data_IF_088471789543
#
_entry.id   IF_088471789543
#
_cell.length_a   1.000
_cell.length_b   1.000
_cell.length_c   1.000
_cell.angle_alpha   90.00
_cell.angle_beta   90.00
_cell.angle_gamma   90.00
#
_symmetry.space_group_name_H-M   'P 1'
#
loop_
_entity.id
_entity.type
_entity.pdbx_description
1 polymer ?
#
# COMPACT_ATOMS: atom_id res chain seq x y z
N UNK A 1 15.55 -5.75 -11.52
CA UNK A 1 14.89 -6.69 -10.39
C UNK A 1 16.31 -5.95 -9.36
N UNK A 2 16.10 -5.31 -8.62
CA UNK A 2 16.98 -4.13 -8.29
C UNK A 2 17.37 -4.01 -6.44
N UNK A 3 19.03 -4.56 -6.05
CA UNK A 3 19.70 -4.58 -5.57
C UNK A 3 19.18 -4.09 -4.13
N UNK A 4 18.08 -3.46 -4.38
CA UNK A 4 17.20 -2.91 -2.88
C UNK A 4 16.12 -3.68 -2.97
N UNK A 5 15.75 -4.18 -3.39
CA UNK A 5 14.74 -5.72 -2.60
C UNK A 5 15.23 -6.74 -1.35
N UNK A 6 16.17 -7.46 -2.08
CA UNK A 6 17.00 -8.02 -0.84
C UNK A 6 17.41 -7.57 0.44
N UNK A 7 17.74 -5.70 0.29
CA UNK A 7 17.95 -5.50 1.12
C UNK A 7 16.62 -5.04 2.11
N UNK A 8 15.55 -4.86 1.80
CA UNK A 8 14.31 -4.29 2.36
C UNK A 8 13.70 -5.52 2.66
N UNK A 9 13.71 -6.63 2.16
CA UNK A 9 12.91 -8.25 2.28
C UNK A 9 13.16 -8.68 3.79
N UNK A 10 13.86 -8.07 5.10
CA UNK A 10 14.03 -8.33 6.14
C UNK A 10 13.53 -7.06 6.79
N UNK A 11 13.01 -6.08 6.16
CA UNK A 11 12.74 -5.32 7.00
C UNK A 11 10.73 -5.28 7.34
N UNK A 12 10.57 -4.83 8.74
CA UNK A 12 9.27 -4.71 8.91
C UNK A 12 8.25 -4.23 8.20
N UNK A 13 7.99 -3.03 7.61
CA UNK A 13 7.33 -2.34 6.39
C UNK A 13 7.45 -3.43 5.33
N UNK A 14 8.33 -3.89 4.68
CA UNK A 14 8.41 -4.31 3.17
C UNK A 14 7.89 -5.83 3.97
N UNK A 15 7.35 -6.26 5.05
CA UNK A 15 7.11 -7.48 4.56
C UNK A 15 5.69 -7.52 5.08
N UNK A 16 5.13 -6.47 5.90
CA UNK A 16 3.75 -5.90 5.99
C UNK A 16 3.53 -5.74 4.64
N UNK A 17 3.49 -4.81 3.30
CA UNK A 17 3.19 -4.94 1.95
C UNK A 17 3.32 -5.84 1.52
N UNK A 18 4.15 -7.05 0.96
CA UNK A 18 4.02 -8.45 0.35
C UNK A 18 2.67 -9.19 1.09
N UNK A 19 2.45 -8.65 2.35
CA UNK A 19 1.20 -9.60 2.32
C UNK A 19 -0.25 -9.10 1.86
N UNK A 20 -0.30 -7.88 1.68
CA UNK A 20 -1.20 -6.95 0.54
C UNK A 20 -1.25 -7.69 -0.63
N UNK A 21 0.65 -7.69 -1.44
CA UNK A 21 0.48 -7.98 -2.32
C UNK A 21 -0.18 -9.25 -3.28
N UNK A 22 0.56 -10.31 -2.10
CA UNK A 22 -0.19 -11.61 -2.23
C UNK A 22 -1.89 -11.92 -1.65
N UNK A 23 -2.75 -10.72 -1.77
CA UNK A 23 -3.99 -10.89 -1.57
C UNK A 23 -4.66 -11.45 -2.33
N UNK A 24 -4.09 -11.62 -4.03
CA UNK A 24 -5.03 -12.48 -4.96
C UNK A 24 -4.75 -13.61 -4.37
N UNK A 25 -4.16 -14.33 -3.14
CA UNK A 25 -4.54 -16.04 -2.68
C UNK A 25 -5.70 -16.19 -1.78
N UNK A 26 -6.65 -14.44 -1.62
CA UNK A 26 -7.39 -14.95 -1.14
C UNK A 26 -8.52 -15.66 -1.27
N UNK A 27 -9.11 -16.79 -0.89
CA UNK A 27 -10.83 -17.09 -1.86
C UNK A 27 -11.23 -16.26 -1.70
N UNK A 28 -12.52 -16.57 -3.26
CA UNK A 28 -14.05 -15.48 -2.72
C UNK A 28 -13.67 -14.54 -4.10
N UNK A 29 -15.52 -14.48 -4.75
CA UNK A 29 -15.09 -13.16 -6.09
C UNK A 29 -15.42 -12.08 -5.31
N UNK A 30 -14.75 -11.24 -5.96
CA UNK A 30 -14.86 -9.74 -6.75
C UNK A 30 -16.20 -9.30 -6.71
N UNK A 31 -16.59 -8.87 -5.60
CA UNK A 31 -18.59 -8.56 -5.46
C UNK A 31 -18.26 -7.24 -5.41
N UNK A 32 -18.09 -6.37 -4.98
CA UNK A 32 -17.94 -4.88 -4.76
C UNK A 32 -17.01 -4.03 -5.68
N UNK A 33 -16.62 -4.43 -6.44
CA UNK A 33 -15.73 -3.78 -7.48
C UNK A 33 -15.88 -4.14 -8.90
N UNK A 34 -17.36 -5.08 -9.22
CA UNK A 34 -17.74 -5.53 -10.68
C UNK A 34 -17.66 -4.10 -11.86
N UNK A 35 -18.35 -2.89 -11.01
CA UNK A 35 -18.58 -1.62 -12.06
C UNK A 35 -17.18 -1.10 -12.40
N UNK A 36 -16.14 -1.53 -11.83
CA UNK A 36 -14.51 -0.53 -12.16
C UNK A 36 -14.25 -1.39 -13.64
N UNK A 37 -15.08 -2.54 -13.89
CA UNK A 37 -14.98 -2.91 -15.48
C UNK A 37 -15.25 -1.99 -16.74
N UNK A 38 -16.44 -0.92 -16.18
CA UNK A 38 -16.35 0.01 -16.96
C UNK A 38 -15.63 1.21 -17.30
N UNK A 39 -14.43 1.49 -16.33
CA UNK A 39 -12.99 1.86 -16.66
C UNK A 39 -12.31 1.36 -16.98
N UNK A 40 -12.26 0.02 -17.23
CA UNK A 40 -10.84 -0.64 -17.86
C UNK A 40 -10.39 -0.28 -18.91
N UNK A 41 -10.95 0.90 -19.59
CA UNK A 41 -10.08 1.35 -20.81
C UNK A 41 -9.80 2.77 -20.73
N UNK A 42 -10.25 2.95 -19.69
CA UNK A 42 -9.48 4.52 -19.48
C UNK A 42 -8.26 4.02 -18.16
N UNK A 43 -8.44 3.48 -17.38
CA UNK A 43 -7.77 2.94 -16.47
C UNK A 43 -7.06 1.70 -16.75
N UNK A 44 -6.57 1.10 -17.37
CA UNK A 44 -5.83 -0.36 -17.77
C UNK A 44 -5.47 -0.83 -16.36
N UNK A 45 -6.25 -1.91 -15.60
CA UNK A 45 -6.03 -2.68 -14.52
C UNK A 45 -6.69 -2.40 -13.40
N UNK A 46 -7.51 -1.26 -13.27
CA UNK A 46 -8.61 -0.89 -12.63
C UNK A 46 -9.03 -1.99 -12.03
N UNK A 47 -9.92 -2.77 -12.45
CA UNK A 47 -10.66 -3.99 -12.04
C UNK A 47 -9.73 -4.83 -11.23
N UNK A 48 -8.78 -5.20 -11.79
CA UNK A 48 -8.02 -6.24 -11.46
C UNK A 48 -7.49 -5.35 -9.60
N UNK A 49 -7.34 -4.01 -9.52
CA UNK A 49 -7.02 -3.32 -8.33
C UNK A 49 -7.70 -3.44 -7.60
N UNK A 50 -8.86 -2.77 -7.73
CA UNK A 50 -10.25 -2.45 -7.21
C UNK A 50 -10.19 -4.33 -6.42
N UNK A 51 -10.63 -5.09 -7.14
CA UNK A 51 -10.47 -6.34 -6.80
C UNK A 51 -9.27 -6.73 -5.38
N UNK A 52 -8.24 -6.66 -5.43
CA UNK A 52 -7.35 -6.76 -4.86
C UNK A 52 -7.12 -5.70 -3.18
N UNK A 53 -7.72 -4.97 -3.51
CA UNK A 53 -8.20 -3.60 -2.71
C UNK A 53 -9.32 -4.24 -1.73
N UNK A 54 -10.36 -4.75 -2.74
CA UNK A 54 -11.61 -5.35 -1.35
C UNK A 54 -11.12 -6.73 -0.97
N UNK A 55 -10.46 -7.41 -1.48
CA UNK A 55 -9.74 -8.69 -0.70
C UNK A 55 -9.44 -8.26 0.30
N UNK A 56 -8.47 -7.47 0.25
CA UNK A 56 -7.39 -6.92 1.29
C UNK A 56 -8.04 -6.09 2.43
N UNK A 57 -9.06 -5.48 2.31
CA UNK A 57 -10.13 -4.58 3.25
C UNK A 57 -10.84 -5.67 3.74
N UNK A 58 -11.45 -6.88 2.99
CA UNK A 58 -12.37 -7.75 4.43
C UNK A 58 -11.39 -8.35 5.19
N UNK A 59 -10.11 -8.64 4.56
CA UNK A 59 -9.02 -9.89 5.18
C UNK A 59 -8.11 -8.88 6.33
N UNK A 60 -8.72 -7.44 5.91
CA UNK A 60 -7.36 -6.50 6.66
C UNK A 60 -6.75 -6.80 8.25
N UNK A 61 -7.63 -7.62 8.88
CA UNK A 61 -7.25 -8.33 10.33
C UNK A 61 -6.61 -9.12 10.49
N UNK A 62 -7.46 -10.18 9.31
CA UNK A 62 -6.22 -11.23 9.43
C UNK A 62 -5.33 -11.46 8.49
N UNK A 63 -4.78 -10.52 7.85
CA UNK A 63 -3.10 -10.12 6.69
C UNK A 63 -2.78 -9.58 8.22
N UNK A 64 -2.67 -8.63 8.75
CA UNK A 64 -2.40 -7.72 10.15
C UNK A 64 -2.54 -8.24 11.08
N UNK A 65 -2.92 -9.26 11.36
CA UNK A 65 -3.43 -9.66 12.97
C UNK A 65 -2.20 -9.86 14.16
N UNK A 66 -1.15 -9.61 13.42
CA UNK A 66 0.05 -9.79 14.43
C UNK A 66 0.50 -7.70 15.03
N UNK A 67 -0.09 -6.98 14.34
CA UNK A 67 -0.65 -5.34 14.64
C UNK A 67 -1.52 -5.06 15.42
N UNK A 68 -0.82 -4.58 16.93
CA UNK A 68 -2.44 -4.82 17.43
C UNK A 68 -3.30 -3.62 17.55
N UNK A 69 -2.53 -2.51 17.37
CA UNK A 69 -3.09 -0.79 16.91
C UNK A 69 -3.79 -1.01 15.16
N UNK A 70 -5.48 -1.00 15.80
CA UNK A 70 -6.44 -1.36 14.68
C UNK A 70 -6.24 0.44 13.75
N UNK A 71 -5.74 1.39 14.44
CA UNK A 71 -5.46 2.42 13.04
C UNK A 71 -4.34 2.39 12.29
N UNK A 72 -2.92 1.81 13.08
CA UNK A 72 -1.92 1.28 12.11
C UNK A 72 -2.04 0.75 11.22
N UNK A 73 -3.14 -0.74 11.33
CA UNK A 73 -3.81 -1.96 10.41
C UNK A 73 -3.73 -0.85 9.40
N UNK A 74 -4.71 0.38 9.22
CA UNK A 74 -5.74 0.70 8.09
C UNK A 74 -4.48 2.10 7.73
N UNK A 75 -3.86 2.67 8.68
CA UNK A 75 -2.32 3.46 8.11
C UNK A 75 -1.65 2.50 6.78
N UNK A 76 -1.25 1.64 7.12
CA UNK A 76 -0.52 0.23 6.22
C UNK A 76 -1.65 0.43 5.26
N UNK A 77 -2.51 0.02 4.79
CA UNK A 77 -3.42 -0.42 4.31
C UNK A 77 -3.56 0.85 3.27
N UNK A 78 -3.81 1.75 4.13
CA UNK A 78 -4.48 3.46 2.91
C UNK A 78 -2.77 3.83 2.15
N UNK A 79 -1.63 3.40 2.85
CA UNK A 79 -0.10 3.55 2.05
C UNK A 79 0.25 3.21 1.07
N UNK A 80 -0.10 1.33 1.28
CA UNK A 80 0.06 0.06 0.15
C UNK A 80 -1.62 0.73 -0.96
N UNK A 81 -2.51 1.16 -0.71
CA UNK A 81 -3.47 1.88 -1.66
C UNK A 81 -2.96 2.68 -2.35
N UNK A 82 -2.43 3.90 -1.72
CA UNK A 82 -1.69 5.30 -2.95
C UNK A 82 -0.81 4.59 -3.45
N UNK A 83 0.04 3.82 -2.52
CA UNK A 83 1.06 3.21 -3.49
C UNK A 83 0.97 2.68 -4.64
N UNK A 84 -0.22 1.93 -4.41
CA UNK A 84 0.11 0.93 -6.35
C UNK A 84 -1.17 1.90 -7.04
N UNK A 85 -1.75 2.94 -6.57
CA UNK A 85 -2.00 3.68 -7.41
C UNK A 85 -1.01 4.85 -8.23
N UNK A 86 0.10 5.14 -7.62
CA UNK A 86 1.47 5.77 -8.12
C UNK A 86 2.04 4.69 -9.49
N UNK A 87 1.71 3.28 -8.79
CA UNK A 87 2.89 2.46 -9.29
C UNK A 87 2.27 2.14 -10.21
N UNK A 88 1.11 1.76 -10.31
CA UNK A 88 0.18 1.07 -11.66
C UNK A 88 -0.15 1.96 -12.78
N UNK A 89 -0.44 3.44 -12.21
CA UNK A 89 -1.63 4.24 -13.18
C UNK A 89 -0.34 5.77 -13.78
N UNK A 90 0.71 5.60 -12.61
CA UNK A 90 1.35 7.13 -12.92
C UNK A 90 2.46 6.96 -13.73
N UNK A 91 3.11 5.43 -13.86
CA UNK A 91 4.22 5.58 -14.43
C UNK A 91 3.83 5.18 -15.67
N UNK A 92 2.59 4.68 -16.67
CA UNK A 92 1.90 4.50 -17.85
C UNK A 92 2.01 5.72 -18.16
N UNK A 93 2.31 6.78 -18.20
CA UNK A 93 1.36 8.40 -18.22
C UNK A 93 -0.25 8.68 -18.42
N UNK A 94 -0.85 7.43 -18.28
CA UNK A 94 -2.29 7.33 -18.61
C UNK A 94 -2.60 8.54 -17.83
N UNK A 95 -3.07 9.22 -17.13
CA UNK A 95 -3.75 9.84 -16.02
C UNK A 95 -2.74 11.40 -15.89
N UNK A 96 -3.02 12.49 -16.38
CA UNK A 96 -3.02 14.09 -16.63
C UNK A 96 -3.80 14.52 -15.05
N UNK A 97 -4.55 13.80 -14.18
CA UNK A 97 -5.39 13.72 -12.96
C UNK A 97 -5.86 12.63 -12.76
N UNK A 98 -5.25 12.40 -11.86
CA UNK A 98 -5.44 11.50 -10.59
C UNK A 98 -6.47 11.27 -9.94
N UNK A 99 -6.97 11.86 -9.54
CA UNK A 99 -8.30 12.60 -8.94
C UNK A 99 -9.30 11.94 -9.43
N UNK A 100 -9.48 11.69 -10.35
CA UNK A 100 -11.00 10.94 -11.13
C UNK A 100 -10.81 9.78 -11.17
N UNK A 101 -9.45 9.21 -10.70
CA UNK A 101 -9.33 7.68 -10.33
C UNK A 101 -9.54 7.52 -9.35
N UNK A 102 -8.91 8.15 -8.32
CA UNK A 102 -8.79 7.99 -6.69
C UNK A 102 -10.48 7.93 -6.20
N UNK A 103 -11.33 8.80 -6.55
CA UNK A 103 -12.20 9.15 -6.07
C UNK A 103 -13.45 7.65 -6.27
N UNK A 104 -12.64 7.13 -7.70
CA UNK A 104 -13.86 6.16 -7.93
C UNK A 104 -13.41 5.00 -7.34
N UNK A 105 -12.69 4.64 -6.77
CA UNK A 105 -11.12 3.84 -5.89
C UNK A 105 -12.17 3.96 -4.62
N UNK A 106 -12.12 5.42 -3.73
CA UNK A 106 -12.52 5.62 -2.79
C UNK A 106 -13.99 6.00 -2.49
N UNK A 107 -14.77 6.05 -2.99
CA UNK A 107 -15.90 5.43 -3.22
C UNK A 107 -16.43 4.13 -3.07
N UNK A 108 -15.28 3.02 -4.23
CA UNK A 108 -16.28 1.57 -4.23
C UNK A 108 -15.38 1.07 -2.27
N UNK A 109 -14.05 1.59 -1.74
CA UNK A 109 -13.42 1.71 -0.40
C UNK A 109 -14.86 1.78 0.40
N UNK A 110 -15.62 3.05 0.38
CA UNK A 110 -16.32 3.77 0.97
C UNK A 110 -17.65 2.50 0.95
N UNK A 111 -18.13 2.34 -0.26
CA UNK A 111 -19.55 1.05 -0.47
C UNK A 111 -19.18 0.11 0.40
N UNK A 112 -18.46 -0.46 0.35
CA UNK A 112 -17.39 -1.82 0.74
C UNK A 112 -17.52 -1.71 2.02
N UNK A 113 -16.75 -0.83 3.03
CA UNK A 113 -16.84 -0.84 4.17
C UNK A 113 -18.17 -0.64 5.24
N UNK A 114 -19.62 -0.02 4.15
CA UNK A 114 -20.85 0.23 4.58
C UNK A 114 -21.28 -0.79 4.35
N UNK A 115 -21.09 -1.87 3.05
CA UNK A 115 -21.85 -3.00 3.17
C UNK A 115 -21.90 -3.73 3.85
N UNK A 116 -20.66 -4.06 4.14
CA UNK A 116 -19.76 -5.09 4.92
C UNK A 116 -19.84 -4.35 6.99
N UNK A 117 -20.63 -3.15 7.02
CA UNK A 117 -20.26 -3.03 8.15
C UNK A 117 -18.55 -3.13 9.04
N UNK A 118 -17.79 -2.97 8.08
CA UNK A 118 -16.10 -3.08 8.29
C UNK A 118 -15.65 -1.99 9.67
N UNK A 119 -16.43 -0.81 9.71
CA UNK A 119 -16.30 0.60 10.78
C UNK A 119 -14.72 0.87 11.08
N UNK A 120 -14.05 0.14 10.76
CA UNK A 120 -12.30 -0.09 11.23
C UNK A 120 -11.17 0.51 10.35
N UNK A 121 -11.50 0.95 9.29
CA UNK A 121 -10.73 1.38 8.32
C UNK A 121 -10.99 2.30 6.98
N UNK A 122 -10.91 3.78 7.46
CA UNK A 122 -11.39 4.59 5.68
C UNK A 122 -10.15 4.95 5.57
N UNK A 123 -10.58 5.56 4.23
CA UNK A 123 -9.67 5.93 3.59
C UNK A 123 -9.04 7.35 4.29
N UNK A 124 -7.71 7.95 3.84
CA UNK A 124 -7.28 9.12 3.92
C UNK A 124 -7.35 9.90 2.79
N UNK A 125 -8.08 10.69 2.63
CA UNK A 125 -8.11 11.56 1.32
C UNK A 125 -8.22 12.77 1.27
N UNK A 126 -7.33 13.28 0.52
CA UNK A 126 -7.12 15.04 0.40
C UNK A 126 -6.59 15.84 -0.82
N UNK A 127 -7.66 16.23 -1.48
CA UNK A 127 -7.56 16.78 -3.12
C UNK A 127 -6.33 17.39 -3.33
N UNK A 128 -5.82 17.81 -2.35
CA UNK A 128 -4.51 18.68 -2.56
C UNK A 128 -3.19 17.87 -2.30
N UNK A 129 -3.00 16.71 -2.08
CA UNK A 129 -1.87 15.72 -1.89
C UNK A 129 -1.73 14.55 -3.38
N UNK A 130 -0.71 14.99 -3.96
CA UNK A 130 -0.31 14.22 -5.08
C UNK A 130 0.28 12.63 -4.89
N UNK A 131 -0.02 12.19 -6.02
CA UNK A 131 0.55 10.79 -5.80
C UNK A 131 2.12 10.38 -5.71
N UNK A 132 2.58 11.72 -5.93
CA UNK A 132 4.77 11.77 -5.34
C UNK A 132 4.76 11.69 -3.78
N UNK A 133 3.70 12.79 -3.55
CA UNK A 133 3.95 13.16 -1.89
C UNK A 133 2.98 12.13 -1.51
N UNK A 134 1.83 11.07 -1.88
CA UNK A 134 2.08 9.80 -0.84
C UNK A 134 3.05 9.20 -0.61
N UNK A 135 3.57 8.88 -2.02
CA UNK A 135 5.02 7.76 -1.88
C UNK A 135 5.83 8.39 -0.86
N UNK A 136 6.38 9.50 -1.14
CA UNK A 136 7.05 10.46 0.30
C UNK A 136 6.71 10.11 1.74
N UNK A 137 5.05 10.48 1.61
CA UNK A 137 4.80 9.79 3.49
C UNK A 137 4.97 8.36 3.56
N UNK A 138 5.03 7.89 2.50
CA UNK A 138 4.82 6.07 2.53
C UNK A 138 6.34 6.06 3.04
N UNK A 139 7.00 6.59 2.31
CA UNK A 139 8.71 5.67 2.61
C UNK A 139 9.18 6.47 3.83
N UNK A 140 8.85 7.34 4.30
CA UNK A 140 9.27 8.03 6.24
C UNK A 140 8.35 7.31 6.57
N UNK A 141 7.35 7.11 6.67
CA UNK A 141 6.74 6.35 7.58
C UNK A 141 7.58 4.39 7.74
N UNK A 142 7.82 4.53 6.61
CA UNK A 142 8.42 2.84 6.11
C UNK A 142 9.85 3.18 7.19
N UNK A 143 10.16 4.17 6.70
CA UNK A 143 11.52 4.44 7.53
C UNK A 143 11.56 4.34 9.01
N UNK A 144 10.42 5.61 9.71
CA UNK A 144 10.35 5.03 11.06
C UNK A 144 10.25 3.77 11.25
N UNK A 145 8.94 2.83 10.75
CA UNK A 145 8.79 1.44 11.40
C UNK A 145 9.96 0.52 11.54
N UNK A 146 11.21 0.89 10.42
CA UNK A 146 12.02 0.14 10.20
C UNK A 146 13.04 0.80 10.93
N UNK A 147 13.57 2.10 11.17
CA UNK A 147 14.77 2.20 12.56
C UNK A 147 15.22 1.30 13.77
N UNK A 148 14.16 1.05 14.44
CA UNK A 148 14.41 0.23 15.60
C UNK A 148 15.28 -1.36 15.19
N UNK A 149 14.65 -1.63 13.74
CA UNK A 149 15.33 -2.74 13.56
C UNK A 149 16.23 -2.71 12.64
N UNK A 150 16.77 -2.23 12.26
CA UNK A 150 17.97 -1.13 11.73
C UNK A 150 18.93 -1.30 12.59
N UNK A 151 18.57 -0.43 13.33
CA UNK A 151 19.63 0.36 14.66
C UNK A 151 19.97 -1.43 15.20
N UNK A 152 19.11 -2.01 16.02
CA UNK A 152 18.98 -3.47 16.78
C UNK A 152 20.42 -4.21 15.81
N UNK A 153 20.30 -4.60 14.26
CA UNK A 153 20.74 -5.52 13.38
C UNK A 153 21.38 -4.89 12.83
N UNK A 154 22.15 -3.26 12.83
CA UNK A 154 23.33 -2.94 11.80
C UNK A 154 24.53 -3.73 12.43
N UNK A 155 24.97 -4.07 13.60
CA UNK A 155 26.11 -4.90 13.90
C UNK A 155 26.25 -6.56 13.57
N UNK A 156 25.09 -6.41 13.31
CA UNK A 156 24.87 -8.17 13.18
C UNK A 156 24.94 -8.64 11.64
N UNK A 157 24.07 -7.35 10.71
CA UNK A 157 24.51 -7.90 9.57
C UNK A 157 25.84 -6.70 8.90
N UNK A 158 27.13 -7.32 9.04
CA UNK A 158 27.82 -6.60 8.51
C UNK A 158 28.28 -6.63 6.71
N UNK A 159 27.43 -7.46 6.00
CA UNK A 159 27.35 -8.12 4.33
C UNK A 159 25.45 -6.92 4.53
N UNK A 160 25.57 -6.35 5.23
CA UNK A 160 24.34 -5.51 4.43
C UNK A 160 24.07 -4.13 5.00
N UNK A 161 25.11 -3.31 6.05
CA UNK A 161 25.88 -2.49 6.28
C UNK A 161 25.51 -1.25 5.11
N UNK A 162 26.31 -1.47 4.36
CA UNK A 162 26.51 -0.77 3.26
C UNK A 162 24.88 -0.59 2.60
N UNK A 163 23.93 -1.19 2.67
CA UNK A 163 22.18 -1.04 1.77
C UNK A 163 21.61 -0.41 2.96
N UNK A 164 21.72 -0.78 4.31
CA UNK A 164 20.96 0.06 5.61
C UNK A 164 21.43 1.32 5.42
N UNK A 165 23.06 1.55 5.06
CA UNK A 165 23.36 3.05 4.94
C UNK A 165 22.65 3.82 3.91
N UNK A 166 22.91 3.20 2.67
CA UNK A 166 21.99 3.17 1.42
C UNK A 166 20.34 3.74 2.01
N UNK A 167 19.88 2.83 2.25
CA UNK A 167 18.52 3.33 2.59
C UNK A 167 18.48 4.23 3.59
N UNK A 168 19.13 4.56 4.58
CA UNK A 168 19.02 5.88 5.65
C UNK A 168 19.46 6.81 4.68
N UNK A 169 20.19 7.29 3.99
CA UNK A 169 20.68 8.11 2.92
C UNK A 169 19.52 8.76 1.60
N UNK A 170 18.99 7.68 1.63
CA UNK A 170 17.86 7.50 0.84
C UNK A 170 16.37 8.45 1.32
N UNK A 171 16.29 8.46 2.24
CA UNK A 171 15.27 8.49 3.38
C UNK A 171 15.21 9.59 4.61
N UNK A 172 16.89 10.33 4.01
CA UNK A 172 17.10 11.83 5.07
C UNK A 172 16.53 12.72 4.89
N UNK A 173 15.85 13.73 5.19
CA UNK A 173 15.09 14.44 5.15
C UNK A 173 15.91 15.88 5.34
#
# INVERSE_FOLDING_TARGET
MDDWEKTLSPLTSYQVYEKFNNSSTFPGVCTYCTNMSSFERKYHGITKFCCEMEKNLINLNKILGNIQDRTERCRYFNFWFYYQIWKRFTSTQIITYSGSLINRLTYAWGDINKKLQLNECSYFYHDNISLDKWKEMKDLHDFFKNYNFIETNILTFNDKCQSYKNYIEYNKP
#
